data_IF_312744766488
#
_entry.id   IF_312744766488
#
_cell.length_a   1.000
_cell.length_b   1.000
_cell.length_c   1.000
_cell.angle_alpha   90.00
_cell.angle_beta   90.00
_cell.angle_gamma   90.00
#
_symmetry.space_group_name_H-M   'P 1'
#
loop_
_entity.id
_entity.type
_entity.pdbx_description
1 polymer ?
#
# COMPACT_ATOMS: atom_id res chain seq x y z
N UNK A 1 -33.97 -21.17 -14.11
CA UNK A 1 -35.45 -21.64 -13.60
C UNK A 1 -34.79 -22.05 -11.92
N UNK A 2 -36.30 -22.10 -11.27
CA UNK A 2 -37.92 -21.60 -11.28
C UNK A 2 -37.28 -20.23 -9.87
N UNK A 3 -37.90 -19.26 -9.87
CA UNK A 3 -39.38 -18.62 -9.72
C UNK A 3 -39.80 -19.64 -8.02
N UNK A 4 -40.38 -19.23 -6.99
CA UNK A 4 -41.23 -17.84 -6.59
C UNK A 4 -41.67 -16.86 -6.01
N UNK A 5 -42.07 -16.02 -6.11
CA UNK A 5 -42.44 -14.85 -4.62
C UNK A 5 -43.71 -15.32 -3.73
N UNK A 6 -43.22 -14.90 -2.50
CA UNK A 6 -44.41 -14.95 -1.89
C UNK A 6 -45.12 -13.60 -1.10
N UNK A 7 -46.82 -13.56 -1.53
CA UNK A 7 -47.00 -12.46 -1.11
C UNK A 7 -48.51 -13.12 -0.89
N UNK A 8 -49.29 -12.31 0.65
CA UNK A 8 -50.69 -12.59 0.75
C UNK A 8 -51.19 -11.84 1.64
N UNK A 9 -52.23 -11.19 2.44
CA UNK A 9 -52.61 -9.81 3.24
C UNK A 9 -53.82 -10.23 3.80
N UNK A 10 -54.83 -8.87 3.91
CA UNK A 10 -56.09 -9.43 4.40
C UNK A 10 -56.39 -9.77 6.03
N UNK A 11 -56.89 -8.18 6.57
CA UNK A 11 -58.38 -8.62 7.52
C UNK A 11 -58.78 -6.96 7.84
N UNK A 12 -59.91 -7.01 7.58
CA UNK A 12 -61.03 -5.68 8.01
C UNK A 12 -62.20 -6.32 8.58
N UNK A 13 -62.52 -5.38 9.49
CA UNK A 13 -63.71 -5.91 10.21
C UNK A 13 -64.14 -4.41 10.83
N UNK A 14 -65.48 -4.35 10.52
CA UNK A 14 -66.61 -3.38 10.99
C UNK A 14 -67.76 -3.66 12.25
N UNK A 15 -68.31 -3.30 12.81
CA UNK A 15 -69.79 -3.25 13.60
C UNK A 15 -70.49 -2.04 14.01
N UNK A 16 -71.51 -1.80 13.72
CA UNK A 16 -72.80 -1.05 14.49
C UNK A 16 -73.79 -1.77 15.23
N UNK A 17 -74.40 -0.66 16.33
CA UNK A 17 -75.84 -0.53 16.59
C UNK A 17 -76.18 0.46 17.41
N UNK A 18 -77.34 0.57 17.17
CA UNK A 18 -78.31 1.35 17.96
C UNK A 18 -79.19 1.01 18.89
N UNK A 19 -79.54 2.03 19.91
CA UNK A 19 -81.39 1.63 20.57
C UNK A 19 -81.65 3.22 21.11
N UNK A 20 -83.03 3.28 20.90
CA UNK A 20 -83.81 5.03 21.25
C UNK A 20 -84.36 4.33 22.38
N UNK A 21 -85.23 4.94 23.04
CA UNK A 21 -86.34 6.10 22.50
C UNK A 21 -86.26 7.75 23.90
N UNK A 22 -87.06 8.28 24.27
CA UNK A 22 -88.35 8.53 24.23
C UNK A 22 -89.25 9.97 24.95
N UNK A 23 -90.08 9.93 25.15
CA UNK A 23 -91.65 11.27 24.94
C UNK A 23 -91.92 11.56 26.10
N UNK A 24 -92.65 12.58 26.13
CA UNK A 24 -93.63 13.11 26.76
C UNK A 24 -93.47 14.52 27.51
N UNK A 25 -94.17 15.40 28.09
CA UNK A 25 -93.53 17.16 27.99
C UNK A 25 -94.26 17.83 29.24
N UNK A 26 -94.44 19.17 28.74
CA UNK A 26 -94.66 20.18 30.01
C UNK A 26 -94.16 20.79 31.01
N UNK A 27 -94.20 22.13 31.50
CA UNK A 27 -95.13 23.08 31.08
C UNK A 27 -94.86 24.65 30.90
N UNK A 28 -95.25 25.54 30.34
CA UNK A 28 -94.73 26.76 30.11
C UNK A 28 -94.71 27.56 30.94
N UNK A 29 -93.73 28.35 30.94
CA UNK A 29 -93.42 29.18 32.28
C UNK A 29 -92.61 30.64 31.74
N UNK A 30 -93.03 31.90 31.69
CA UNK A 30 -92.32 32.87 31.08
C UNK A 30 -90.97 33.72 31.73
N UNK A 31 -90.30 33.39 31.34
CA UNK A 31 -88.98 33.86 31.50
C UNK A 31 -88.46 35.29 31.11
N UNK A 32 -87.87 36.04 32.50
CA UNK A 32 -87.32 37.48 31.67
C UNK A 32 -86.22 37.61 30.82
N UNK A 33 -86.40 38.64 29.81
CA UNK A 33 -85.46 38.25 29.02
C UNK A 33 -83.87 38.54 29.07
N UNK A 34 -82.83 37.70 28.89
CA UNK A 34 -81.80 37.77 29.35
C UNK A 34 -81.08 39.31 28.88
N UNK A 35 -80.23 39.64 29.97
CA UNK A 35 -79.19 40.25 29.76
C UNK A 35 -78.21 40.82 28.44
N UNK A 36 -78.49 41.45 27.17
CA UNK A 36 -77.08 40.97 26.22
C UNK A 36 -75.69 40.87 26.80
N UNK A 37 -75.98 39.51 26.41
CA UNK A 37 -74.23 39.04 26.71
C UNK A 37 -73.41 39.96 26.04
N UNK A 38 -71.99 39.75 27.05
CA UNK A 38 -70.79 40.28 27.05
C UNK A 38 -70.11 39.99 25.56
N UNK A 39 -69.84 40.69 24.46
CA UNK A 39 -69.14 40.52 23.39
C UNK A 39 -67.53 39.79 23.75
N UNK A 40 -67.30 38.35 22.92
CA UNK A 40 -66.48 37.90 23.39
C UNK A 40 -64.96 38.40 23.30
N UNK A 41 -64.10 38.89 24.14
CA UNK A 41 -62.63 39.30 23.56
C UNK A 41 -62.10 38.71 22.50
N UNK A 42 -61.47 39.05 21.65
CA UNK A 42 -61.10 38.32 20.69
C UNK A 42 -60.27 37.56 20.51
N UNK A 43 -60.16 36.19 20.41
CA UNK A 43 -59.24 35.32 20.51
C UNK A 43 -57.90 35.70 20.31
N UNK A 44 -56.53 35.06 20.66
CA UNK A 44 -55.41 35.45 20.03
C UNK A 44 -54.68 35.10 19.36
N UNK A 45 -54.60 35.62 17.99
CA UNK A 45 -53.96 35.10 17.20
C UNK A 45 -52.88 34.05 17.09
N UNK A 46 -53.21 32.95 16.74
CA UNK A 46 -52.36 31.61 16.97
C UNK A 46 -50.85 32.22 16.53
N UNK A 47 -49.80 32.42 17.83
CA UNK A 47 -48.67 32.00 17.48
C UNK A 47 -47.86 31.22 16.21
N UNK A 48 -47.20 31.97 15.20
CA UNK A 48 -46.40 30.78 13.92
C UNK A 48 -45.77 29.88 14.91
N UNK A 49 -46.00 28.64 14.50
CA UNK A 49 -45.24 27.36 14.87
C UNK A 49 -43.95 27.78 14.39
N UNK A 50 -42.77 27.45 15.22
CA UNK A 50 -41.48 27.91 15.19
C UNK A 50 -41.28 27.18 13.65
N UNK A 51 -40.43 27.69 12.38
CA UNK A 51 -39.91 27.05 11.36
C UNK A 51 -38.79 26.13 11.91
N UNK A 52 -38.83 25.12 11.77
CA UNK A 52 -37.66 23.84 11.87
C UNK A 52 -36.26 24.25 11.32
N UNK A 53 -35.44 24.86 11.88
CA UNK A 53 -33.96 25.03 11.81
C UNK A 53 -33.40 24.20 10.49
N UNK A 54 -32.97 24.58 9.71
CA UNK A 54 -32.14 23.96 9.17
C UNK A 54 -31.53 22.85 8.89
N UNK A 55 -31.74 21.60 8.66
CA UNK A 55 -30.91 20.07 9.11
C UNK A 55 -29.07 20.70 8.75
N UNK A 56 -28.47 20.67 9.18
CA UNK A 56 -27.41 21.10 9.04
C UNK A 56 -26.51 20.10 7.15
N UNK A 57 -26.09 20.87 6.71
CA UNK A 57 -25.72 20.17 5.61
C UNK A 57 -24.39 19.39 5.82
N UNK A 58 -24.63 18.06 5.25
CA UNK A 58 -23.55 16.88 5.60
C UNK A 58 -21.92 17.18 5.29
N UNK A 59 -21.32 17.67 6.60
CA UNK A 59 -20.08 18.41 6.22
C UNK A 59 -19.03 17.07 5.11
N UNK A 60 -18.31 17.72 4.63
CA UNK A 60 -17.92 17.30 3.22
C UNK A 60 -16.64 16.74 3.81
N UNK A 61 -16.90 15.04 3.35
CA UNK A 61 -15.52 14.07 3.64
C UNK A 61 -14.36 14.07 3.10
N UNK A 62 -13.62 14.30 3.68
CA UNK A 62 -11.66 15.25 3.60
C UNK A 62 -11.53 14.10 2.43
N UNK A 63 -10.81 15.14 1.41
CA UNK A 63 -10.17 14.63 0.16
C UNK A 63 -8.84 13.66 1.21
N UNK A 64 -8.80 12.69 -0.19
CA UNK A 64 -7.80 11.35 0.62
C UNK A 64 -6.60 12.48 0.14
N UNK A 65 -5.46 12.54 1.67
CA UNK A 65 -4.53 13.15 1.44
C UNK A 65 -3.45 12.04 0.92
N UNK A 66 -2.70 12.73 -0.56
CA UNK A 66 -1.75 11.99 -1.13
C UNK A 66 -0.73 11.90 0.36
N UNK A 67 -0.25 10.51 0.31
CA UNK A 67 0.70 10.20 1.22
C UNK A 67 1.98 9.58 0.53
N UNK A 68 3.13 10.86 1.19
CA UNK A 68 4.41 10.43 0.02
C UNK A 68 5.44 9.68 1.71
N UNK A 69 5.96 8.79 0.49
CA UNK A 69 7.64 8.30 1.40
C UNK A 69 8.82 8.91 0.44
N UNK A 70 9.66 9.57 1.30
CA UNK A 70 11.03 9.59 0.59
C UNK A 70 11.94 8.92 1.44
N UNK A 71 12.74 8.12 0.20
CA UNK A 71 13.52 7.28 0.52
C UNK A 71 14.53 7.14 0.28
N UNK A 72 15.25 7.33 1.00
CA UNK A 72 17.11 7.52 1.16
C UNK A 72 18.09 6.72 1.19
N UNK A 73 18.79 6.09 0.19
CA UNK A 73 19.71 5.36 0.45
C UNK A 73 21.14 5.60 0.38
N UNK A 74 22.03 5.04 0.52
CA UNK A 74 23.44 4.76 0.60
C UNK A 74 23.92 3.61 0.42
N UNK A 75 25.16 3.47 -0.65
CA UNK A 75 25.89 2.56 -0.43
C UNK A 75 27.02 2.50 0.19
N UNK A 76 27.29 1.37 1.26
CA UNK A 76 28.02 1.02 2.29
C UNK A 76 29.09 0.36 1.62
N UNK A 77 29.52 -0.21 0.82
CA UNK A 77 30.62 -1.05 0.31
C UNK A 77 32.02 -0.23 -0.28
N UNK A 78 32.81 -0.71 -0.47
CA UNK A 78 33.73 0.15 -1.21
C UNK A 78 34.19 -0.59 -2.71
N UNK A 79 33.92 -1.50 -3.32
CA UNK A 79 34.02 -1.80 -4.71
C UNK A 79 33.15 -2.14 -5.61
N UNK A 80 31.97 -2.24 -4.56
CA UNK A 80 30.36 -2.66 -5.12
C UNK A 80 29.41 -2.02 -5.82
N UNK A 81 29.32 -1.54 -7.21
CA UNK A 81 28.37 -0.60 -7.30
C UNK A 81 26.89 -1.39 -7.04
N UNK A 82 25.89 -0.66 -7.00
CA UNK A 82 24.62 -1.41 -6.49
C UNK A 82 23.93 -0.55 -8.30
N UNK A 83 23.17 -1.72 -8.90
CA UNK A 83 22.49 -0.87 -9.77
C UNK A 83 21.09 0.16 -9.95
N UNK A 84 20.40 0.75 -10.22
CA UNK A 84 19.23 1.61 -10.36
C UNK A 84 18.38 1.05 -9.38
N UNK A 85 18.64 1.51 -7.87
CA UNK A 85 17.15 0.93 -7.20
C UNK A 85 15.66 0.97 -7.28
N UNK A 86 15.33 0.20 -7.07
CA UNK A 86 13.98 0.21 -7.42
C UNK A 86 13.47 0.16 -5.91
N UNK A 87 12.05 0.55 -6.23
CA UNK A 87 11.55 1.20 -4.94
C UNK A 87 9.63 0.56 -5.20
N UNK A 88 8.95 -0.19 -4.80
CA UNK A 88 7.22 -0.70 -5.15
C UNK A 88 6.60 -0.26 -3.70
N UNK A 89 5.59 -0.12 -3.93
CA UNK A 89 4.62 -0.32 -2.63
C UNK A 89 3.51 -1.31 -3.13
N UNK A 90 3.26 -2.16 -2.50
CA UNK A 90 2.43 -3.28 -2.64
C UNK A 90 1.69 -3.75 -1.39
N UNK A 91 -0.07 -4.46 -1.11
CA UNK A 91 -0.39 -4.74 -0.51
C UNK A 91 -0.10 -6.86 0.16
N UNK A 92 0.27 -7.38 -0.75
CA UNK A 92 0.06 -8.65 -0.34
C UNK A 92 1.73 -9.31 -1.16
N UNK A 93 2.05 -10.31 -0.95
CA UNK A 93 3.52 -11.33 -1.05
C UNK A 93 4.80 -10.60 -0.79
N UNK A 94 5.70 -11.33 -1.22
CA UNK A 94 7.05 -10.75 -0.93
C UNK A 94 7.23 -10.78 -2.34
N UNK A 95 9.00 -10.18 -2.66
CA UNK A 95 9.33 -10.39 -4.01
C UNK A 95 10.28 -11.45 -4.31
N UNK A 96 10.65 -12.08 -2.83
CA UNK A 96 11.40 -13.16 -2.82
C UNK A 96 11.17 -13.80 -1.31
N UNK A 97 11.76 -15.39 -1.62
CA UNK A 97 11.76 -16.31 -0.07
C UNK A 97 12.87 -16.96 -0.50
N UNK A 98 13.71 -16.92 0.90
CA UNK A 98 14.89 -17.80 1.01
C UNK A 98 14.31 -19.33 1.08
N UNK A 99 15.41 -19.79 -0.04
CA UNK A 99 14.94 -21.44 -0.27
C UNK A 99 13.53 -21.62 -1.27
N UNK A 100 13.09 -20.53 -1.70
CA UNK A 100 12.21 -20.74 -2.56
C UNK A 100 13.02 -20.08 -4.25
N UNK A 101 12.93 -20.89 -5.29
CA UNK A 101 13.37 -20.24 -6.90
C UNK A 101 13.66 -18.86 -7.06
N UNK A 102 13.94 -18.01 -7.84
CA UNK A 102 14.17 -16.47 -7.87
C UNK A 102 12.71 -16.42 -9.42
N UNK A 103 11.82 -15.83 -8.87
CA UNK A 103 11.02 -15.16 -10.43
C UNK A 103 12.19 -14.43 -11.44
N UNK A 104 11.41 -15.03 -12.60
CA UNK A 104 12.07 -14.41 -13.72
C UNK A 104 12.54 -12.51 -14.11
N UNK A 105 11.57 -11.97 -13.11
CA UNK A 105 11.92 -10.41 -12.55
C UNK A 105 13.09 -10.28 -11.74
N UNK A 106 12.95 -11.39 -11.05
CA UNK A 106 14.11 -11.07 -9.47
C UNK A 106 15.59 -11.54 -10.26
N UNK A 107 15.58 -12.92 -11.01
CA UNK A 107 16.87 -13.11 -12.04
C UNK A 107 16.92 -12.22 -12.98
N UNK A 108 16.40 -11.35 -13.93
CA UNK A 108 16.90 -10.76 -14.05
C UNK A 108 17.31 -9.07 -13.87
N UNK A 109 16.83 -8.83 -12.79
CA UNK A 109 17.47 -7.56 -11.79
C UNK A 109 18.57 -8.14 -11.36
N UNK A 110 19.04 -9.32 -10.71
CA UNK A 110 20.28 -9.77 -10.28
C UNK A 110 20.81 -10.05 -11.54
N UNK A 111 20.75 -10.44 -12.04
CA UNK A 111 22.02 -10.36 -13.45
C UNK A 111 22.28 -9.34 -14.28
N UNK A 112 21.21 -8.40 -14.59
CA UNK A 112 21.75 -7.01 -15.27
C UNK A 112 21.21 -6.10 -14.76
N UNK A 113 20.83 -5.68 -13.66
CA UNK A 113 20.11 -4.75 -12.82
C UNK A 113 19.07 -3.85 -13.59
N UNK A 114 18.49 -4.75 -14.87
CA UNK A 114 17.33 -4.49 -14.99
C UNK A 114 16.24 -4.62 -13.93
N UNK A 115 15.68 -3.36 -13.28
CA UNK A 115 14.83 -3.77 -12.35
C UNK A 115 13.09 -3.46 -12.85
N UNK A 116 12.96 -3.16 -14.13
CA UNK A 116 11.57 -2.76 -14.39
C UNK A 116 10.93 -3.71 -14.59
N UNK A 117 11.04 -5.24 -15.09
CA UNK A 117 9.99 -5.74 -14.58
C UNK A 117 9.36 -6.62 -12.97
N UNK A 118 10.31 -6.09 -12.38
CA UNK A 118 9.50 -5.67 -10.90
C UNK A 118 9.40 -4.80 -10.99
N UNK A 119 9.39 -3.59 -11.26
CA UNK A 119 8.33 -2.59 -11.17
C UNK A 119 7.26 -2.95 -12.23
N UNK A 120 7.11 -4.04 -12.48
CA UNK A 120 5.88 -4.13 -13.55
C UNK A 120 4.98 -5.01 -13.27
N UNK A 121 5.46 -5.55 -11.83
CA UNK A 121 4.42 -7.01 -11.07
C UNK A 121 3.24 -6.36 -10.89
N UNK A 122 2.01 -7.15 -11.62
CA UNK A 122 0.88 -6.82 -10.85
C UNK A 122 0.27 -6.66 -9.34
N UNK A 123 1.04 -6.69 -8.90
CA UNK A 123 0.97 -6.26 -6.90
C UNK A 123 1.54 -5.05 -6.96
N UNK A 124 2.06 -4.59 -7.56
CA UNK A 124 2.90 -3.27 -7.41
C UNK A 124 1.65 -1.78 -7.69
N UNK A 125 1.60 -1.57 -6.67
CA UNK A 125 0.39 -0.36 -6.32
C UNK A 125 0.98 1.33 -6.75
N UNK A 126 2.56 1.02 -6.29
CA UNK A 126 3.12 3.35 -6.07
C UNK A 126 4.43 2.32 -6.70
N UNK A 127 5.48 3.10 -7.56
CA UNK A 127 6.67 2.43 -7.72
C UNK A 127 7.84 4.12 -7.87
N UNK A 128 9.16 3.78 -7.77
CA UNK A 128 10.11 4.44 -8.26
C UNK A 128 11.13 3.82 -8.49
N UNK A 129 11.80 4.37 -9.27
CA UNK A 129 13.38 3.77 -9.70
C UNK A 129 14.72 4.35 -9.79
N UNK A 130 15.76 4.71 -8.96
CA UNK A 130 16.68 5.18 -9.62
C UNK A 130 17.20 5.64 -10.89
N UNK A 131 17.93 7.09 -11.06
CA UNK A 131 18.39 7.61 -12.35
C UNK A 131 19.53 6.69 -13.08
N UNK A 132 20.16 6.06 -12.28
CA UNK A 132 21.44 5.05 -12.62
C UNK A 132 22.07 4.09 -11.72
N UNK A 133 23.48 3.89 -11.39
CA UNK A 133 24.23 2.82 -10.72
C UNK A 133 24.68 3.76 -9.18
N UNK A 134 24.25 3.42 -8.67
CA UNK A 134 24.49 3.80 -7.00
C UNK A 134 25.78 3.46 -6.53
N UNK A 135 27.37 4.13 -7.31
CA UNK A 135 28.27 3.89 -6.89
C UNK A 135 28.91 3.68 -5.52
N UNK A 136 29.82 2.89 -4.92
CA UNK A 136 30.38 3.00 -3.69
C UNK A 136 30.49 4.79 -2.92
N UNK A 137 30.12 4.52 -1.71
CA UNK A 137 29.91 5.69 -0.49
C UNK A 137 29.04 6.56 -1.13
N UNK A 138 28.08 6.73 -2.32
CA UNK A 138 26.97 7.40 -2.56
C UNK A 138 25.66 7.49 -2.21
N UNK A 139 25.42 8.58 -2.58
CA UNK A 139 23.78 8.29 -1.69
C UNK A 139 22.77 8.92 -3.12
N UNK A 140 21.34 8.16 -2.58
CA UNK A 140 20.36 8.86 -3.88
C UNK A 140 19.40 8.70 -2.69
N UNK A 141 18.30 9.71 -3.44
CA UNK A 141 16.70 10.05 -2.52
C UNK A 141 15.99 9.50 -3.36
N UNK A 142 14.76 9.03 -3.13
CA UNK A 142 13.66 8.92 -4.04
C UNK A 142 12.45 8.93 -3.70
N UNK A 143 11.57 9.65 -4.36
CA UNK A 143 10.33 10.27 -3.73
C UNK A 143 9.22 9.30 -4.19
N UNK A 144 8.08 8.62 -3.52
CA UNK A 144 7.15 7.77 -3.91
C UNK A 144 6.11 7.90 -3.22
N UNK A 145 5.20 8.60 -4.31
CA UNK A 145 3.57 8.95 -3.75
C UNK A 145 2.65 7.94 -3.95
N UNK A 146 1.41 7.76 -2.93
CA UNK A 146 0.24 7.30 -3.05
C UNK A 146 -0.91 7.66 -2.60
N UNK A 147 -2.10 7.52 -3.22
CA UNK A 147 -3.26 7.62 -2.84
C UNK A 147 -3.50 7.88 -1.04
N UNK A 148 -3.08 6.80 -0.59
CA UNK A 148 -2.92 5.99 1.10
C UNK A 148 -1.98 5.05 1.37
N UNK A 149 -1.39 5.14 2.97
CA UNK A 149 -0.06 4.02 2.65
C UNK A 149 -0.96 2.82 3.77
N UNK A 150 -2.85 2.87 3.85
CA UNK A 150 -3.40 1.55 3.86
C UNK A 150 -3.13 0.42 3.61
N UNK A 151 -2.50 -0.30 4.11
CA UNK A 151 -2.14 -1.79 4.03
C UNK A 151 -0.68 -1.98 2.96
N UNK A 152 -0.36 -0.80 2.82
CA UNK A 152 0.73 -0.98 1.72
C UNK A 152 2.20 -1.96 2.86
N UNK A 153 2.73 -2.17 2.22
CA UNK A 153 4.27 -2.89 2.46
C UNK A 153 5.37 -2.63 1.38
N UNK A 154 6.25 -2.21 1.44
CA UNK A 154 7.63 -1.43 0.82
C UNK A 154 8.57 -2.39 0.69
N UNK A 155 8.87 -2.67 -1.22
CA UNK A 155 9.98 -3.54 -1.47
C UNK A 155 10.77 -2.56 -2.01
N UNK A 156 12.08 -2.76 -1.60
CA UNK A 156 13.01 -2.10 -2.08
C UNK A 156 14.44 -2.91 -2.81
N UNK A 157 14.97 -2.94 -3.83
CA UNK A 157 15.77 -3.73 -4.76
C UNK A 157 16.93 -3.42 -5.31
N UNK A 158 18.22 -3.63 -5.39
CA UNK A 158 18.89 -3.27 -6.37
C UNK A 158 19.98 -4.53 -6.36
N UNK A 159 21.01 -4.82 -8.12
CA UNK A 159 21.99 -5.68 -8.86
C UNK A 159 23.20 -5.27 -7.46
N UNK A 160 24.02 -6.37 -6.97
CA UNK A 160 25.51 -6.04 -6.71
C UNK A 160 26.48 -6.03 -7.84
N UNK A 161 26.56 -5.03 -8.44
CA UNK A 161 27.17 -5.10 -9.99
C UNK A 161 28.59 -5.98 -10.54
N UNK A 162 29.12 -6.32 -8.87
CA UNK A 162 30.39 -7.04 -9.35
C UNK A 162 30.06 -8.63 -9.27
N UNK A 163 28.83 -8.96 -9.58
CA UNK A 163 28.73 -10.62 -8.90
C UNK A 163 27.83 -10.93 -10.21
N UNK A 164 27.52 -12.06 -10.36
CA UNK A 164 26.68 -12.73 -11.21
C UNK A 164 25.22 -12.59 -11.10
N UNK A 165 25.00 -12.88 -9.88
CA UNK A 165 23.08 -13.11 -9.67
C UNK A 165 22.88 -12.25 -8.02
N UNK A 166 23.93 -11.77 -7.87
CA UNK A 166 24.40 -11.40 -6.28
C UNK A 166 23.44 -9.90 -6.47
N UNK A 167 22.12 -9.86 -5.15
CA UNK A 167 21.22 -8.47 -5.21
C UNK A 167 21.17 -7.96 -3.75
N UNK A 168 20.47 -7.08 -3.25
CA UNK A 168 20.25 -6.45 -1.97
C UNK A 168 18.98 -5.72 -1.83
N UNK A 169 18.18 -5.52 -0.36
CA UNK A 169 16.87 -5.03 -0.55
C UNK A 169 16.48 -5.25 0.65
N UNK A 170 15.39 -4.35 0.57
CA UNK A 170 13.96 -4.49 1.56
C UNK A 170 12.99 -5.43 0.66
N UNK A 171 12.39 -5.99 1.93
CA UNK A 171 11.23 -7.55 1.12
C UNK A 171 9.76 -7.23 2.24
N UNK A 172 8.97 -6.47 1.44
CA UNK A 172 7.23 -6.34 2.23
C UNK A 172 7.45 -5.85 3.91
N UNK A 173 8.48 -4.85 3.81
CA UNK A 173 8.23 -4.04 5.23
C UNK A 173 7.04 -3.44 5.47
N UNK A 174 6.68 -3.38 6.20
CA UNK A 174 4.93 -2.96 6.38
C UNK A 174 5.53 -1.49 7.13
N UNK A 175 5.14 -0.32 5.86
CA UNK A 175 4.73 1.01 6.06
C UNK A 175 3.70 1.85 6.53
N UNK A 176 2.65 0.63 6.49
CA UNK A 176 1.00 1.46 6.86
C UNK A 176 0.40 2.36 7.85
N UNK A 177 1.67 2.18 8.67
CA UNK A 177 0.86 2.53 10.00
C UNK A 177 2.22 3.95 10.63
N UNK A 178 2.89 4.35 9.31
CA UNK A 178 3.98 5.45 9.40
C UNK A 178 3.01 6.68 9.79
N UNK A 179 3.37 7.40 10.69
CA UNK A 179 2.71 8.44 11.03
C UNK A 179 3.73 9.91 10.05
N UNK A 180 3.25 10.76 9.60
CA UNK A 180 3.82 11.88 9.36
C UNK A 180 4.69 12.45 9.60
N UNK A 181 5.88 12.57 9.43
CA UNK A 181 7.15 13.38 9.90
C UNK A 181 7.89 11.68 10.58
N UNK A 182 7.27 10.20 10.54
CA UNK A 182 8.20 9.25 11.35
C UNK A 182 8.98 8.94 10.28
N UNK A 183 10.49 8.30 10.84
CA UNK A 183 11.64 7.47 9.86
C UNK A 183 11.62 6.51 10.70
N UNK A 184 11.99 5.37 9.78
CA UNK A 184 12.51 4.40 10.07
C UNK A 184 13.96 4.01 9.41
N UNK A 185 14.95 3.74 10.24
CA UNK A 185 16.30 3.32 9.60
C UNK A 185 16.73 1.67 9.56
N UNK A 186 17.38 1.28 8.43
CA UNK A 186 17.17 0.51 8.43
C UNK A 186 18.58 -0.38 7.52
N UNK A 187 19.14 -1.42 7.55
CA UNK A 187 19.92 -1.84 6.15
C UNK A 187 19.99 -3.23 6.14
N UNK A 188 20.23 -3.19 4.97
CA UNK A 188 20.27 -4.46 3.97
C UNK A 188 21.42 -5.29 3.59
N UNK A 189 20.95 -6.26 3.46
CA UNK A 189 22.13 -7.88 3.48
C UNK A 189 22.07 -8.82 1.96
N UNK A 190 23.25 -9.09 1.49
CA UNK A 190 23.50 -9.55 0.62
C UNK A 190 22.50 -10.83 0.38
N UNK A 191 22.28 -10.86 -0.45
CA UNK A 191 21.53 -12.36 -1.47
C UNK A 191 21.85 -12.58 -2.87
N UNK A 192 21.59 -13.98 -3.06
CA UNK A 192 22.05 -14.82 -4.11
C UNK A 192 20.88 -15.17 -4.90
N UNK A 193 20.54 -15.33 -5.62
CA UNK A 193 19.43 -15.65 -6.69
C UNK A 193 19.06 -17.26 -6.97
N UNK A 194 20.62 -17.94 -7.13
CA UNK A 194 20.64 -18.98 -7.08
C UNK A 194 20.43 -19.16 -8.43
N UNK A 195 20.03 -18.40 -9.41
CA UNK A 195 20.12 -18.84 -11.09
C UNK A 195 21.54 -19.14 -11.92
N UNK A 196 22.24 -18.59 -11.26
CA UNK A 196 24.00 -18.46 -12.06
C UNK A 196 24.72 -19.03 -11.30
N UNK A 197 25.97 -19.35 -11.44
CA UNK A 197 27.13 -20.45 -11.07
C UNK A 197 27.69 -19.33 -10.38
N UNK A 198 28.37 -19.08 -8.91
CA UNK A 198 29.14 -18.26 -8.31
C UNK A 198 30.38 -18.57 -8.68
N UNK A 199 30.67 -18.79 -9.65
CA UNK A 199 32.17 -19.29 -10.25
C UNK A 199 33.06 -17.86 -10.60
N UNK A 200 32.93 -16.65 -10.48
CA UNK A 200 33.74 -15.28 -10.41
C UNK A 200 34.58 -15.28 -11.57
N UNK A 201 34.42 -15.92 -12.25
CA UNK A 201 35.66 -16.31 -14.09
C UNK A 201 35.50 -15.19 -14.48
N UNK A 202 36.73 -14.60 -15.27
CA UNK A 202 36.83 -13.78 -16.16
C UNK A 202 35.79 -14.10 -17.80
N UNK A 203 34.58 -13.46 -17.90
CA UNK A 203 33.89 -13.18 -18.90
C UNK A 203 32.59 -13.67 -17.79
N UNK A 204 32.38 -13.64 -16.92
CA UNK A 204 30.66 -14.35 -16.10
C UNK A 204 30.37 -13.11 -15.23
N UNK A 205 31.05 -11.86 -14.98
CA UNK A 205 30.24 -10.58 -14.14
C UNK A 205 30.06 -9.78 -15.13
N UNK A 206 28.90 -9.02 -14.83
CA UNK A 206 28.36 -7.98 -15.21
C UNK A 206 29.00 -6.40 -15.28
N UNK A 207 29.79 -6.57 -14.13
CA UNK A 207 30.23 -5.38 -13.47
C UNK A 207 31.02 -4.93 -14.27
N UNK A 208 32.03 -3.59 -13.90
CA UNK A 208 32.58 -2.74 -14.79
C UNK A 208 34.62 -3.65 -14.00
N UNK A 209 34.22 -4.60 -13.09
CA UNK A 209 35.49 -5.11 -12.72
C UNK A 209 36.03 -6.48 -13.72
N UNK A 210 34.92 -6.95 -14.49
CA UNK A 210 35.11 -7.31 -15.68
C UNK A 210 34.61 -7.30 -17.00
N UNK A 211 33.32 -6.50 -17.18
CA UNK A 211 32.20 -6.61 -18.37
C UNK A 211 32.03 -7.81 -19.08
N UNK A 212 31.51 -8.96 -18.74
CA UNK A 212 31.58 -10.21 -18.81
C UNK A 212 29.84 -10.46 -19.37
N UNK A 213 29.33 -11.59 -19.27
CA UNK A 213 27.91 -11.72 -20.02
C UNK A 213 26.97 -10.91 -18.41
N UNK A 214 25.44 -10.71 -18.92
CA UNK A 214 24.72 -10.79 -17.84
C UNK A 214 23.42 -11.05 -18.33
N UNK A 215 22.54 -10.72 -17.57
CA UNK A 215 21.41 -11.66 -17.85
C UNK A 215 21.46 -12.88 -18.74
N UNK A 216 21.41 -13.82 -17.79
CA UNK A 216 21.44 -15.42 -18.96
C UNK A 216 20.00 -16.18 -18.60
N UNK A 217 19.11 -16.75 -19.66
CA UNK A 217 17.89 -17.27 -19.22
C UNK A 217 18.38 -18.85 -18.77
N UNK A 218 19.12 -19.55 -19.15
CA UNK A 218 19.98 -20.96 -18.71
C UNK A 218 19.87 -21.07 -16.85
N UNK A 219 19.68 -21.29 -16.21
CA UNK A 219 19.26 -21.67 -15.27
C UNK A 219 21.04 -22.39 -14.80
N UNK A 220 22.02 -22.23 -14.48
CA UNK A 220 22.82 -22.80 -14.12
C UNK A 220 23.21 -23.61 -12.44
N UNK A 221 22.44 -23.03 -11.52
CA UNK A 221 23.16 -23.58 -10.24
C UNK A 221 21.61 -24.02 -9.28
N UNK A 222 21.53 -23.77 -8.08
CA UNK A 222 20.79 -24.29 -7.12
C UNK A 222 19.25 -23.78 -7.13
N UNK A 223 18.66 -22.78 -7.82
CA UNK A 223 17.28 -22.51 -8.38
C UNK A 223 16.88 -22.13 -7.15
N UNK A 224 17.12 -21.37 -6.39
CA UNK A 224 16.57 -21.21 -4.95
C UNK A 224 17.56 -19.77 -4.70
N UNK A 225 16.50 -19.03 -3.86
CA UNK A 225 17.36 -17.29 -3.04
C UNK A 225 17.75 -17.73 -1.77
N UNK A 226 19.33 -17.61 -1.76
CA UNK A 226 20.13 -17.82 -0.78
C UNK A 226 20.69 -16.70 0.17
N UNK A 227 21.13 -16.51 0.78
CA UNK A 227 22.52 -15.82 1.66
C UNK A 227 23.35 -15.79 0.84
N UNK A 228 23.97 -14.48 0.34
CA UNK A 228 25.18 -14.29 -0.64
C UNK A 228 26.33 -14.94 0.14
N UNK A 229 27.11 -16.07 -0.19
CA UNK A 229 28.43 -16.42 0.55
C UNK A 229 29.81 -15.50 0.75
N UNK A 230 29.21 -13.72 -0.11
CA UNK A 230 30.72 -13.32 -0.40
C UNK A 230 31.36 -13.95 -1.73
N UNK A 231 32.57 -13.34 -2.86
CA UNK A 231 32.74 -13.72 -3.55
C UNK A 231 33.76 -14.07 -3.30
N UNK A 232 35.10 -14.98 -4.58
CA UNK A 232 36.09 -15.35 -4.06
C UNK A 232 36.93 -14.75 -5.44
N UNK A 233 38.15 -14.46 -5.10
CA UNK A 233 39.28 -13.38 -6.18
C UNK A 233 40.30 -14.51 -6.20
N UNK A 234 41.30 -13.32 -7.22
CA UNK A 234 42.58 -13.80 -7.47
C UNK A 234 43.27 -14.22 -6.20
N UNK A 235 43.34 -13.32 -5.40
CA UNK A 235 43.88 -13.12 -3.62
C UNK A 235 43.48 -14.42 -2.90
N UNK A 236 42.46 -15.26 -3.59
CA UNK A 236 42.22 -16.52 -2.60
C UNK A 236 42.56 -17.66 -3.48
N UNK A 237 43.19 -17.69 -4.54
CA UNK A 237 43.91 -18.49 -5.42
C UNK A 237 43.47 -18.65 -6.73
N UNK A 238 42.25 -18.17 -7.18
CA UNK A 238 41.04 -18.63 -8.14
C UNK A 238 41.57 -17.53 -9.24
N UNK A 239 42.63 -17.77 -10.30
CA UNK A 239 43.54 -17.29 -11.00
C UNK A 239 42.90 -16.77 -12.23
N UNK A 240 41.56 -17.43 -12.55
CA UNK A 240 41.38 -16.76 -13.68
C UNK A 240 39.73 -15.87 -13.49
N UNK A 241 39.33 -15.21 -11.97
CA UNK A 241 38.93 -14.38 -11.85
C UNK A 241 39.60 -12.97 -12.72
N UNK A 242 38.83 -12.14 -12.25
CA UNK A 242 39.08 -10.60 -12.20
C UNK A 242 39.06 -9.64 -11.09
N UNK A 243 38.33 -10.79 -10.10
CA UNK A 243 38.25 -10.09 -8.89
C UNK A 243 38.89 -10.02 -7.66
N UNK A 244 39.17 -9.61 -7.04
CA UNK A 244 40.22 -9.70 -5.66
C UNK A 244 39.54 -9.36 -4.40
N UNK A 245 40.66 -8.67 -3.53
CA UNK A 245 40.10 -8.37 -2.14
C UNK A 245 39.32 -7.54 -1.66
N UNK A 246 39.61 -6.73 -3.28
CA UNK A 246 38.73 -5.29 -3.13
C UNK A 246 37.50 -5.42 -3.35
N UNK A 247 37.15 -6.35 -3.95
CA UNK A 247 35.74 -6.68 -4.80
C UNK A 247 34.81 -6.98 -3.90
N UNK A 248 35.33 -7.60 -2.47
CA UNK A 248 35.15 -8.33 -1.24
C UNK A 248 33.72 -7.31 -0.30
N UNK A 249 32.86 -8.04 0.03
CA UNK A 249 31.61 -6.88 0.72
C UNK A 249 31.22 -8.08 1.52
N UNK A 250 31.22 -7.14 3.07
CA UNK A 250 30.34 -7.52 4.12
C UNK A 250 29.28 -7.09 4.85
N UNK A 251 28.55 -7.61 5.15
CA UNK A 251 27.34 -6.91 5.72
C UNK A 251 27.14 -5.88 6.96
N UNK A 252 26.43 -5.01 6.97
CA UNK A 252 25.52 -4.73 5.66
C UNK A 252 26.28 -4.10 4.54
N UNK A 253 25.53 -4.32 3.17
CA UNK A 253 25.73 -3.57 1.94
C UNK A 253 25.08 -1.96 2.00
N UNK A 254 24.11 -1.93 2.15
CA UNK A 254 23.43 -0.41 1.89
C UNK A 254 22.48 0.05 3.19
N UNK A 255 22.68 1.61 4.01
CA UNK A 255 21.60 1.99 4.72
C UNK A 255 20.58 3.00 3.89
N UNK A 256 19.31 2.56 4.91
CA UNK A 256 18.24 2.60 3.93
C UNK A 256 17.39 3.56 5.08
N UNK A 257 16.94 4.85 4.46
CA UNK A 257 15.94 5.48 5.50
C UNK A 257 15.19 6.04 5.03
N UNK A 258 13.78 5.48 5.71
CA UNK A 258 12.22 5.77 4.90
C UNK A 258 11.59 6.93 5.64
N UNK A 259 11.11 7.91 5.19
CA UNK A 259 10.18 9.08 6.09
C UNK A 259 9.23 9.34 5.61
N UNK A 260 8.05 9.50 6.11
CA UNK A 260 6.59 9.83 5.52
C UNK A 260 6.38 11.24 6.12
N UNK A 261 6.30 11.82 4.35
CA UNK A 261 6.75 13.52 4.36
C UNK A 261 5.35 13.54 4.27
N UNK A 262 4.22 13.14 4.08
CA UNK A 262 2.81 13.52 3.67
C UNK A 262 2.14 11.95 4.02
#
# INVERSE_FOLDING_TARGET
MKLSKLIIPIACLTLVACSDNDDDPAPIVETPAPAPAPTPDPTPDPTPDPTPDPTPDPTPDPEPSEAMLKVTVTNMTYAQPLSPVGVVLHKEGQLWEIGQPASEALEKMAESGDNSDLLALGIVQGKVSGEGVLLPGAKAELMLSQSSLDEQKLSLFTMMVNTNDGFTGLNALDVSSMAVGEELSLVTYAYDAGTEANSEVSGTIPGPADGGEGFNAEREALNKVAMHPGVVGQDDGLTNSVLTSAHKFDNPLMSVTIMRMK
#
